data_IF_013998501833
#
_entry.id   IF_013998501833
#
_cell.length_a   1.000
_cell.length_b   1.000
_cell.length_c   1.000
_cell.angle_alpha   90.00
_cell.angle_beta   90.00
_cell.angle_gamma   90.00
#
_symmetry.space_group_name_H-M   'P 1'
#
loop_
_entity.id
_entity.type
_entity.pdbx_description
1 polymer ?
#
# COMPACT_ATOMS: atom_id res chain seq x y z
N UNK A 1 -4.91 8.34 17.09
CA UNK A 1 -4.61 7.15 16.52
C UNK A 1 -5.38 5.72 16.78
N UNK A 2 -5.94 5.16 15.56
CA UNK A 2 -6.82 3.87 15.61
C UNK A 2 -7.03 3.15 15.19
N UNK A 3 -6.89 1.38 15.56
CA UNK A 3 -7.35 0.85 16.73
C UNK A 3 -5.86 1.32 17.76
N UNK A 4 -6.41 1.21 18.89
CA UNK A 4 -5.53 1.27 20.39
C UNK A 4 -4.29 -0.16 19.96
N UNK A 5 -3.59 0.35 20.69
CA UNK A 5 -1.87 -0.90 20.74
C UNK A 5 -2.85 -2.03 22.03
N UNK A 6 -3.64 -2.15 22.24
CA UNK A 6 -4.35 -2.90 22.99
C UNK A 6 -5.34 -3.83 22.59
N UNK A 7 -6.03 -2.80 21.53
CA UNK A 7 -7.33 -3.65 21.00
C UNK A 7 -6.38 -4.38 19.59
N UNK A 8 -5.12 -3.80 19.24
CA UNK A 8 -4.44 -4.84 17.88
C UNK A 8 -3.74 -5.76 19.30
N UNK A 9 -3.40 -6.06 20.04
CA UNK A 9 -2.73 -6.68 20.85
C UNK A 9 -3.74 -7.85 20.56
N UNK A 10 -5.34 -7.33 20.92
CA UNK A 10 -6.04 -8.72 20.92
C UNK A 10 -6.58 -8.76 19.56
N UNK A 11 -6.58 -8.53 18.53
CA UNK A 11 -6.76 -8.74 17.63
C UNK A 11 -5.73 -9.70 16.65
N UNK A 12 -4.48 -9.67 17.59
CA UNK A 12 -3.26 -10.41 17.15
C UNK A 12 -3.31 -11.98 17.61
N UNK A 13 -4.08 -12.29 18.68
CA UNK A 13 -4.34 -13.50 19.70
C UNK A 13 -4.43 -14.88 18.55
N UNK A 14 -4.91 -14.71 17.30
CA UNK A 14 -5.17 -15.65 16.71
C UNK A 14 -4.32 -15.84 15.62
N UNK A 15 -3.13 -15.36 15.25
CA UNK A 15 -2.29 -15.26 14.96
C UNK A 15 -2.31 -14.99 13.04
N UNK A 16 -3.45 -14.96 12.70
CA UNK A 16 -4.05 -15.17 11.38
C UNK A 16 -3.71 -13.82 10.47
N UNK A 17 -3.39 -12.63 11.22
CA UNK A 17 -2.99 -11.87 10.21
C UNK A 17 -1.28 -11.23 11.11
N UNK A 18 -0.43 -10.80 9.82
CA UNK A 18 0.68 -10.27 10.68
C UNK A 18 1.01 -8.68 10.93
N UNK A 19 0.21 -8.24 9.60
CA UNK A 19 0.30 -6.78 9.29
C UNK A 19 -1.28 -6.15 10.17
N UNK A 20 -1.43 -5.11 10.61
CA UNK A 20 -2.67 -3.99 11.27
C UNK A 20 -2.62 -3.00 10.94
N UNK A 21 -3.68 -2.19 10.23
CA UNK A 21 -3.57 -0.99 9.65
C UNK A 21 -3.91 -0.07 10.94
N UNK A 22 -3.22 1.14 11.13
CA UNK A 22 -3.40 2.19 11.94
C UNK A 22 -3.43 3.19 10.93
N UNK A 23 -4.72 4.24 11.68
CA UNK A 23 -5.33 5.11 11.67
C UNK A 23 -4.99 6.52 12.54
N UNK A 24 -4.88 7.45 11.80
CA UNK A 24 -4.98 8.90 12.45
C UNK A 24 -6.17 10.16 11.38
N UNK A 25 -6.92 10.45 12.31
CA UNK A 25 -7.70 11.36 10.86
C UNK A 25 -7.24 12.69 11.85
N UNK A 26 -7.20 13.62 10.82
CA UNK A 26 -6.38 15.18 10.89
C UNK A 26 -7.23 16.06 10.47
N UNK A 27 -7.52 17.35 10.73
CA UNK A 27 -8.09 18.32 9.68
C UNK A 27 -7.28 18.73 8.16
N UNK A 28 -7.68 18.47 7.70
CA UNK A 28 -7.27 18.67 6.61
C UNK A 28 -7.57 20.06 5.44
N UNK A 29 -7.99 21.21 6.16
CA UNK A 29 -9.09 22.51 5.88
C UNK A 29 -8.05 22.94 4.87
N UNK A 30 -6.63 23.24 4.99
CA UNK A 30 -5.84 23.62 4.68
C UNK A 30 -4.79 23.25 3.78
N UNK A 31 -5.36 21.99 3.23
CA UNK A 31 -4.65 20.99 1.96
C UNK A 31 -4.99 20.81 1.50
N UNK A 32 -5.06 20.98 -0.30
CA UNK A 32 -5.62 20.24 -1.19
C UNK A 32 -5.08 18.80 -1.68
N UNK A 33 -5.34 17.79 -2.45
CA UNK A 33 -4.75 16.64 -2.88
C UNK A 33 -3.55 16.70 -3.38
N UNK A 34 -3.04 17.84 -3.75
CA UNK A 34 -2.34 18.21 -4.95
C UNK A 34 -1.01 19.04 -4.07
N UNK A 35 -1.35 19.42 -3.04
CA UNK A 35 -0.10 20.18 -1.97
C UNK A 35 0.24 18.85 -1.34
N UNK A 36 -0.60 18.15 -1.07
CA UNK A 36 -0.31 16.75 0.06
C UNK A 36 0.62 15.91 -1.04
N UNK A 37 0.37 15.84 -2.50
CA UNK A 37 1.46 15.05 -2.92
C UNK A 37 2.63 15.99 -3.26
N UNK A 38 2.60 17.16 -3.29
CA UNK A 38 3.95 17.79 -3.34
C UNK A 38 4.58 17.83 -2.47
N UNK A 39 4.21 17.59 -1.06
CA UNK A 39 5.08 17.20 0.00
C UNK A 39 5.11 15.66 0.27
N UNK A 40 4.58 15.09 -0.43
CA UNK A 40 5.16 13.28 -0.53
C UNK A 40 5.95 13.03 -1.18
N UNK A 41 6.46 14.06 -2.51
CA UNK A 41 7.37 13.74 -3.60
C UNK A 41 8.53 14.14 -2.91
N UNK A 42 8.77 15.15 -2.07
CA UNK A 42 9.66 15.45 -1.39
C UNK A 42 10.19 14.25 -0.30
N UNK A 43 9.86 13.41 0.36
CA UNK A 43 10.06 12.52 1.13
C UNK A 43 10.60 10.97 0.20
N UNK A 44 9.53 11.00 -0.67
CA UNK A 44 9.94 9.48 -1.34
C UNK A 44 9.69 9.42 -3.34
N UNK A 45 10.46 9.57 -3.83
CA UNK A 45 10.10 8.51 -5.35
C UNK A 45 9.09 8.31 -5.72
N UNK A 46 8.44 7.18 -4.85
CA UNK A 46 7.65 5.94 -5.62
C UNK A 46 6.25 6.64 -4.64
N UNK A 47 5.78 7.38 -5.11
CA UNK A 47 4.43 8.13 -4.83
C UNK A 47 2.92 7.68 -6.20
N UNK A 48 2.03 7.54 -5.19
CA UNK A 48 0.63 7.57 -5.87
C UNK A 48 -0.39 8.34 -5.74
N UNK A 49 -1.46 8.88 -6.27
CA UNK A 49 -2.44 9.41 -6.26
C UNK A 49 -3.41 8.46 -7.07
N UNK A 50 -4.15 8.00 -6.36
CA UNK A 50 -5.85 7.46 -6.99
C UNK A 50 -7.18 8.38 -6.51
N UNK A 51 -7.42 8.89 -7.70
CA UNK A 51 -8.77 9.40 -7.51
C UNK A 51 -9.42 8.97 -7.85
N UNK A 52 -11.23 8.67 -7.94
CA UNK A 52 -12.30 7.70 -8.09
C UNK A 52 -12.66 8.95 -9.18
N UNK A 53 -12.85 9.13 -10.57
CA UNK A 53 -13.57 9.81 -11.34
C UNK A 53 -14.93 9.05 -11.91
N UNK A 54 -15.93 9.31 -10.97
CA UNK A 54 -17.15 9.03 -11.37
C UNK A 54 -17.97 9.58 -12.84
N UNK A 55 -18.99 9.21 -13.91
CA UNK A 55 -19.09 9.24 -14.97
C UNK A 55 -19.90 10.09 -14.85
N UNK A 56 -20.85 10.53 -13.34
CA UNK A 56 -21.81 11.46 -13.04
C UNK A 56 -20.63 12.74 -12.30
N UNK A 57 -20.63 13.62 -12.01
CA UNK A 57 -19.98 14.71 -11.55
C UNK A 57 -19.79 14.63 -9.97
N UNK A 58 -19.99 13.20 -9.39
CA UNK A 58 -20.02 13.35 -8.00
C UNK A 58 -18.31 12.31 -7.95
N UNK A 59 -17.07 13.30 -7.42
CA UNK A 59 -15.83 12.71 -7.08
C UNK A 59 -16.46 11.49 -5.78
N UNK A 60 -15.46 10.48 -5.98
CA UNK A 60 -15.34 9.16 -5.08
C UNK A 60 -15.36 10.42 -3.71
N UNK A 61 -16.09 9.36 -2.63
CA UNK A 61 -16.28 9.89 -1.53
C UNK A 61 -14.66 9.90 -0.68
N UNK A 62 -13.58 9.12 -1.62
CA UNK A 62 -12.23 8.84 -0.94
C UNK A 62 -11.23 9.21 -2.29
N UNK A 63 -9.90 9.70 -1.69
CA UNK A 63 -8.71 9.78 -2.60
C UNK A 63 -8.00 9.06 -1.73
N UNK A 64 -6.82 8.11 -3.08
CA UNK A 64 -5.74 7.83 -1.78
C UNK A 64 -4.49 8.18 -2.43
N UNK A 65 -3.85 8.76 -1.67
CA UNK A 65 -2.53 9.07 -1.34
C UNK A 65 -1.45 8.13 -1.18
N UNK A 66 -0.67 7.42 -1.33
CA UNK A 66 0.20 6.76 -1.22
C UNK A 66 1.57 7.09 -1.61
N UNK A 67 2.78 6.69 -0.57
CA UNK A 67 4.31 7.36 -0.59
C UNK A 67 5.03 6.08 0.11
N UNK A 68 5.83 6.09 -0.09
CA UNK A 68 7.47 5.14 0.41
C UNK A 68 7.01 3.73 1.10
N UNK A 69 6.85 2.88 -0.46
CA UNK A 69 6.04 1.32 -0.09
C UNK A 69 7.84 0.38 0.86
N UNK A 70 6.82 -0.04 1.37
CA UNK A 70 7.68 -1.07 1.90
C UNK A 70 8.58 -2.49 0.49
N UNK A 71 8.33 -2.26 -0.29
CA UNK A 71 8.05 -3.30 -1.14
C UNK A 71 8.08 -2.55 -2.61
N UNK A 72 8.71 -3.01 -3.47
CA UNK A 72 8.84 -2.57 -4.72
C UNK A 72 9.02 -4.04 -5.65
N UNK A 73 8.10 -4.28 -6.50
CA UNK A 73 8.28 -5.90 -7.65
C UNK A 73 7.58 -5.40 -8.89
N UNK A 74 9.25 -5.61 -9.56
CA UNK A 74 9.04 -5.58 -11.12
C UNK A 74 9.10 -7.00 -11.88
N UNK A 75 8.64 -7.05 -12.99
CA UNK A 75 8.63 -8.07 -13.92
C UNK A 75 8.48 -7.98 -15.41
N UNK A 76 10.06 -8.10 -15.55
CA UNK A 76 10.21 -8.20 -17.49
C UNK A 76 10.43 -9.29 -17.62
N UNK A 77 10.01 -10.05 -19.13
CA UNK A 77 10.77 -11.12 -19.57
C UNK A 77 11.35 -12.15 -19.02
N UNK A 78 10.10 -12.18 -17.95
CA UNK A 78 10.15 -13.49 -16.84
C UNK A 78 11.62 -13.51 -15.46
N UNK A 79 12.10 -12.11 -15.66
CA UNK A 79 12.93 -12.06 -15.09
C UNK A 79 11.82 -10.83 -13.76
N UNK A 80 12.00 -11.37 -12.21
CA UNK A 80 11.22 -10.93 -11.41
C UNK A 80 12.35 -9.95 -10.50
N UNK A 81 12.34 -9.19 -9.81
CA UNK A 81 12.93 -8.51 -9.25
C UNK A 81 12.29 -7.63 -8.31
N UNK A 82 12.42 -8.31 -6.41
CA UNK A 82 11.30 -7.62 -5.51
C UNK A 82 12.30 -6.96 -4.43
N UNK A 83 12.33 -6.03 -4.44
CA UNK A 83 12.99 -5.03 -3.27
C UNK A 83 11.91 -4.83 -2.16
N UNK A 84 12.78 -5.00 -0.79
CA UNK A 84 12.19 -5.04 0.20
C UNK A 84 12.92 -3.57 1.06
N UNK A 85 12.20 -2.64 1.11
CA UNK A 85 12.65 -1.48 2.19
C UNK A 85 12.12 -1.73 3.73
N UNK A 86 13.74 -1.78 4.63
CA UNK A 86 13.54 -1.86 6.55
C UNK A 86 13.32 -0.66 6.70
N UNK A 87 13.18 -0.18 7.88
CA UNK A 87 13.06 0.79 8.82
C UNK A 87 14.70 1.62 8.58
N UNK A 88 15.57 0.55 8.20
CA UNK A 88 16.66 1.74 8.64
C UNK A 88 17.77 1.70 6.86
N UNK A 89 17.38 1.90 6.06
CA UNK A 89 17.57 1.90 5.03
C UNK A 89 18.47 0.79 4.09
N UNK A 90 18.68 -0.69 4.92
CA UNK A 90 18.80 -1.40 4.07
C UNK A 90 17.88 -2.65 3.11
N UNK A 91 18.17 -2.67 2.05
CA UNK A 91 17.23 -2.88 1.07
C UNK A 91 17.31 -4.23 0.44
N UNK A 92 16.73 -5.04 0.96
CA UNK A 92 17.03 -6.67 0.63
C UNK A 92 16.48 -6.34 -0.89
N UNK A 93 17.31 -7.12 -1.99
CA UNK A 93 17.01 -7.51 -3.09
C UNK A 93 16.91 -8.69 -3.85
N UNK A 94 16.09 -9.37 -4.21
CA UNK A 94 15.90 -10.50 -5.17
C UNK A 94 15.55 -10.70 -6.18
N UNK A 95 16.55 -11.33 -7.05
CA UNK A 95 16.32 -11.73 -8.91
C UNK A 95 16.48 -12.94 -8.75
N UNK A 96 15.24 -13.35 -9.16
CA UNK A 96 14.59 -14.22 -9.88
C UNK A 96 13.37 -14.73 -11.32
N UNK A 97 14.07 -15.62 -11.94
CA UNK A 97 13.19 -16.19 -13.19
C UNK A 97 12.20 -16.80 -12.91
N UNK A 98 10.68 -16.45 -13.14
CA UNK A 98 10.11 -16.78 -12.61
C UNK A 98 9.12 -17.15 -14.53
N UNK A 99 7.87 -18.72 -14.63
CA UNK A 99 7.11 -18.48 -15.43
C UNK A 99 5.85 -18.31 -15.30
N UNK A 100 5.67 -17.57 -14.38
CA UNK A 100 4.31 -17.34 -13.39
C UNK A 100 4.36 -16.65 -12.34
N UNK A 101 4.29 -15.25 -13.12
CA UNK A 101 4.69 -14.46 -12.39
C UNK A 101 3.33 -14.16 -10.97
N UNK A 102 2.15 -14.63 -11.36
CA UNK A 102 1.02 -14.58 -10.86
C UNK A 102 1.01 -15.13 -9.47
N UNK A 103 1.21 -16.33 -9.62
CA UNK A 103 1.63 -17.20 -8.48
C UNK A 103 2.61 -16.29 -7.28
N UNK A 104 3.02 -15.64 -7.98
CA UNK A 104 4.37 -14.75 -6.99
C UNK A 104 3.73 -13.85 -6.25
N UNK A 105 2.70 -12.81 -6.97
CA UNK A 105 2.24 -12.02 -6.40
C UNK A 105 0.84 -12.43 -5.66
N UNK A 106 0.35 -13.46 -5.72
CA UNK A 106 -0.68 -14.33 -4.77
C UNK A 106 0.02 -14.47 -3.45
N UNK A 107 1.43 -15.06 -3.74
CA UNK A 107 1.89 -15.90 -2.71
C UNK A 107 2.23 -14.70 -1.47
N UNK A 108 3.03 -13.36 -2.31
CA UNK A 108 3.24 -11.79 -1.75
C UNK A 108 1.62 -11.39 -1.07
N UNK A 109 0.56 -11.66 -1.84
CA UNK A 109 -0.65 -10.97 -0.92
C UNK A 109 -1.34 -11.69 0.09
N UNK A 110 -1.06 -12.79 0.54
CA UNK A 110 -1.24 -13.86 1.25
C UNK A 110 -0.40 -13.43 2.28
N UNK A 111 1.02 -13.44 2.14
CA UNK A 111 1.90 -13.17 2.86
C UNK A 111 1.42 -11.67 4.17
N UNK A 112 1.04 -10.70 3.47
CA UNK A 112 0.77 -9.57 3.34
C UNK A 112 -0.61 -9.00 3.84
N UNK A 113 -1.60 -9.85 4.01
CA UNK A 113 -3.02 -10.20 4.64
C UNK A 113 -3.34 -8.88 5.71
N UNK A 114 -4.32 -8.36 5.67
CA UNK A 114 -4.15 -7.61 6.87
C UNK A 114 -5.88 -7.39 6.94
N UNK A 115 -6.54 -7.36 8.51
CA UNK A 115 -7.92 -7.23 8.46
C UNK A 115 -8.80 -6.76 8.12
N UNK A 116 -9.71 -6.31 7.63
CA UNK A 116 -10.69 -5.39 7.72
C UNK A 116 -11.30 -5.01 9.33
N UNK A 117 -11.52 -3.52 9.20
CA UNK A 117 -11.52 -2.89 10.34
C UNK A 117 -12.89 -2.05 10.47
N UNK A 118 -13.87 -1.91 11.04
CA UNK A 118 -14.71 -1.13 11.07
C UNK A 118 -14.66 0.28 10.88
N UNK A 119 -14.69 1.18 10.39
CA UNK A 119 -14.50 2.96 10.31
C UNK A 119 -13.36 3.48 9.56
N UNK A 120 -12.20 2.09 8.99
CA UNK A 120 -11.92 2.68 8.00
C UNK A 120 -11.83 2.83 6.60
N UNK A 121 -11.29 3.57 5.93
CA UNK A 121 -11.44 3.96 4.31
C UNK A 121 -11.52 2.35 3.44
N UNK A 122 -11.87 2.28 2.72
CA UNK A 122 -12.13 1.14 1.41
C UNK A 122 -10.84 0.82 1.31
N UNK A 123 -9.84 1.36 1.51
CA UNK A 123 -8.29 0.59 0.94
C UNK A 123 -7.61 1.44 1.66
N UNK A 124 -6.67 0.14 2.96
CA UNK A 124 -5.66 0.48 3.88
C UNK A 124 -4.33 0.11 3.71
N UNK A 125 -3.98 0.34 2.47
CA UNK A 125 -2.66 -0.35 1.82
C UNK A 125 -2.89 -1.66 0.81
N UNK A 126 -1.82 -1.86 0.23
CA UNK A 126 -1.65 -3.17 -0.63
C UNK A 126 -0.99 -2.61 -1.99
N UNK A 127 -0.52 -3.90 -2.48
CA UNK A 127 0.05 -3.42 -3.80
C UNK A 127 -0.36 -2.78 -5.20
N UNK A 128 -0.08 -1.56 -5.34
CA UNK A 128 -0.51 -0.73 -6.34
C UNK A 128 0.28 -0.47 -7.10
N UNK A 129 -0.12 -0.56 -8.93
CA UNK A 129 0.96 -0.79 -9.47
C UNK A 129 -0.24 -0.95 -10.78
N UNK A 130 0.89 -1.29 -12.22
CA UNK A 130 0.07 -1.33 -13.00
C UNK A 130 0.84 -3.20 -13.97
N UNK A 131 0.24 -3.84 -14.48
CA UNK A 131 0.41 -4.66 -15.95
C UNK A 131 0.31 -4.09 -16.98
N UNK A 132 1.70 -4.05 -17.78
CA UNK A 132 1.73 -3.74 -18.96
C UNK A 132 0.91 -4.62 -19.64
N UNK A 133 0.27 -4.36 -21.07
CA UNK A 133 -0.39 -5.02 -22.26
C UNK A 133 0.32 -6.32 -22.87
N UNK A 134 1.67 -6.51 -22.57
CA UNK A 134 2.57 -7.30 -23.73
C UNK A 134 2.47 -8.68 -22.12
#
# INVERSE_FOLDING_TARGET
MYPTLEALRQLRKDNTFRRFPVCREMYSDRYTPVEVMRILRKESRHCYLLESAGQTEQWGRYLFLGYDPSMEITCTDGKMRIRKTNLGGWSEEELRTVDRPGQVFREIIDENRTPELPGLPTFTGGLVGYFSYD
#
